data_IF_593398099507
#
_entry.id   IF_593398099507
#
_cell.length_a   1.000
_cell.length_b   1.000
_cell.length_c   1.000
_cell.angle_alpha   90.00
_cell.angle_beta   90.00
_cell.angle_gamma   90.00
#
_symmetry.space_group_name_H-M   'P 1'
#
loop_
_entity.id
_entity.type
_entity.pdbx_description
1 polymer ?
#
# COMPACT_ATOMS: atom_id res chain seq x y z
N UNK A 1 -20.40 10.84 -4.30
CA UNK A 1 -19.65 11.27 -2.95
C UNK A 1 -19.09 12.63 -3.45
N UNK A 2 -18.16 12.92 -4.43
CA UNK A 2 -17.03 13.80 -5.20
C UNK A 2 -18.59 14.70 -5.41
N UNK A 3 -19.65 14.39 -5.56
CA UNK A 3 -21.21 15.86 -6.01
C UNK A 3 -20.85 16.78 -4.36
N UNK A 4 -20.93 15.58 -3.42
CA UNK A 4 -21.62 16.36 -2.29
C UNK A 4 -20.70 16.57 -1.39
N UNK A 5 -19.42 16.04 -1.15
CA UNK A 5 -18.13 16.25 -0.58
C UNK A 5 -17.02 17.29 -1.33
N UNK A 6 -17.17 17.09 -2.47
CA UNK A 6 -16.03 17.26 -3.02
C UNK A 6 -14.57 16.62 -3.68
N UNK A 7 -14.25 16.46 -4.91
CA UNK A 7 -12.57 15.78 -4.86
C UNK A 7 -12.13 15.71 -4.11
N UNK A 8 -11.19 14.24 -3.73
CA UNK A 8 -10.33 13.92 -2.75
C UNK A 8 -10.98 14.37 -0.85
N UNK A 9 -12.37 14.07 -0.99
CA UNK A 9 -12.62 14.42 0.32
C UNK A 9 -13.13 13.13 0.78
N UNK A 10 -13.50 11.97 0.17
CA UNK A 10 -13.83 10.75 0.41
C UNK A 10 -12.74 9.23 0.19
N UNK A 11 -12.40 8.40 0.86
CA UNK A 11 -11.60 7.52 0.63
C UNK A 11 -12.37 5.83 0.78
N UNK A 12 -11.83 4.86 0.09
CA UNK A 12 -12.16 3.30 0.81
C UNK A 12 -11.04 2.59 1.24
N UNK A 13 -11.48 2.23 2.31
CA UNK A 13 -10.48 1.77 3.26
C UNK A 13 -10.75 -0.20 2.15
N UNK A 14 -9.18 -0.75 2.05
CA UNK A 14 -9.39 -1.72 1.13
C UNK A 14 -8.21 -2.64 1.93
N UNK A 15 -8.57 -4.01 2.04
CA UNK A 15 -7.91 -4.99 2.71
C UNK A 15 -7.44 -6.08 1.45
N UNK A 16 -6.05 -5.74 1.77
CA UNK A 16 -5.04 -6.74 0.49
C UNK A 16 -4.57 -8.10 1.35
N UNK A 17 -4.94 -8.96 0.29
CA UNK A 17 -4.47 -10.39 0.70
C UNK A 17 -5.76 -11.28 1.69
N UNK A 18 -6.70 -11.10 0.91
CA UNK A 18 -7.98 -11.97 1.12
C UNK A 18 -8.32 -12.75 -0.04
N UNK A 19 -7.39 -13.10 -1.13
CA UNK A 19 -7.56 -13.77 -1.98
C UNK A 19 -7.65 -13.28 -3.61
N UNK A 20 -7.76 -11.76 -3.16
CA UNK A 20 -7.83 -10.90 -4.48
C UNK A 20 -6.30 -10.94 -5.37
N UNK A 21 -6.77 -10.60 -6.57
CA UNK A 21 -4.96 -11.04 -7.21
C UNK A 21 -4.07 -9.17 -7.24
N UNK A 22 -3.36 -9.38 -7.25
CA UNK A 22 -2.51 -7.57 -7.27
C UNK A 22 -3.56 -6.47 -8.01
N UNK A 23 -3.99 -6.92 -9.63
CA UNK A 23 -4.76 -6.42 -10.78
C UNK A 23 -5.73 -6.09 -10.08
N UNK A 24 -6.74 -7.13 -9.21
CA UNK A 24 -8.06 -6.88 -9.07
C UNK A 24 -8.12 -5.64 -8.20
N UNK A 25 -6.90 -6.04 -6.52
CA UNK A 25 -6.77 -4.49 -5.78
C UNK A 25 -6.66 -3.34 -6.71
N UNK A 26 -5.59 -3.37 -7.41
CA UNK A 26 -5.40 -1.90 -8.28
C UNK A 26 -6.38 -1.61 -8.99
N UNK A 27 -7.20 -2.19 -9.98
CA UNK A 27 -8.16 -1.74 -10.48
C UNK A 27 -9.53 -1.31 -9.71
N UNK A 28 -9.47 -1.44 -8.34
CA UNK A 28 -10.48 -1.08 -7.69
C UNK A 28 -9.72 0.16 -6.88
N UNK A 29 -8.40 0.57 -6.80
CA UNK A 29 -8.11 1.56 -6.56
C UNK A 29 -8.38 2.48 -7.62
N UNK A 30 -7.66 2.05 -8.73
CA UNK A 30 -7.83 3.25 -9.83
C UNK A 30 -9.37 3.46 -10.00
N UNK A 31 -10.72 2.71 -9.84
CA UNK A 31 -12.05 3.25 -10.16
C UNK A 31 -11.79 4.03 -8.98
N UNK A 32 -11.70 4.29 -7.81
CA UNK A 32 -11.84 5.14 -6.63
C UNK A 32 -11.29 6.23 -6.46
N UNK A 33 -10.30 6.20 -7.46
CA UNK A 33 -8.91 7.36 -7.97
C UNK A 33 -10.13 8.28 -9.29
N UNK A 34 -10.40 7.52 -10.19
CA UNK A 34 -11.87 8.55 -11.17
C UNK A 34 -12.94 8.19 -10.79
N UNK A 35 -13.03 8.52 -9.56
CA UNK A 35 -14.79 8.85 -8.22
C UNK A 35 -14.45 9.87 -8.04
N UNK A 36 -13.04 10.26 -7.86
CA UNK A 36 -12.05 11.50 -7.43
C UNK A 36 -11.82 11.36 -5.71
N UNK A 37 -11.91 10.16 -5.67
CA UNK A 37 -11.55 9.86 -4.30
C UNK A 37 -9.94 9.18 -3.99
N UNK A 38 -9.62 8.77 -2.81
CA UNK A 38 -8.18 8.14 -2.45
C UNK A 38 -8.43 6.48 -1.59
N UNK A 39 -7.02 6.13 -1.57
CA UNK A 39 -7.35 4.60 -1.20
C UNK A 39 -6.24 4.34 -0.10
N UNK A 40 -7.26 4.23 1.09
CA UNK A 40 -6.34 3.93 2.28
C UNK A 40 -6.44 2.16 1.98
N UNK A 41 -4.75 1.69 2.65
CA UNK A 41 -4.49 0.43 2.34
C UNK A 41 -4.32 -0.18 3.65
N UNK A 42 -4.83 -1.61 4.40
CA UNK A 42 -4.83 -2.30 5.39
C UNK A 42 -3.77 -3.78 4.60
N UNK A 43 -3.22 -4.61 5.16
CA UNK A 43 -2.99 -5.89 5.18
C UNK A 43 -4.05 -6.81 5.73
N UNK A 44 -4.11 -7.75 5.22
CA UNK A 44 -4.65 -8.77 5.72
C UNK A 44 -4.10 -9.37 6.58
N UNK A 45 -4.28 -10.14 7.60
CA UNK A 45 -3.48 -11.05 9.18
C UNK A 45 -4.90 -11.72 9.42
N UNK A 46 -4.99 -12.75 9.78
CA UNK A 46 -5.72 -13.83 10.31
C UNK A 46 -6.22 -13.30 11.60
N UNK A 47 -7.54 -13.23 12.21
CA UNK A 47 -7.87 -12.86 13.54
C UNK A 47 -8.64 -13.99 14.16
N UNK A 48 -8.46 -14.51 15.20
CA UNK A 48 -8.65 -15.55 16.38
C UNK A 48 -10.06 -15.39 16.31
N UNK A 49 -11.18 -16.48 15.79
CA UNK A 49 -12.36 -16.00 16.31
C UNK A 49 -13.53 -15.86 15.15
N UNK A 50 -12.53 -15.57 14.25
CA UNK A 50 -13.04 -15.47 12.54
C UNK A 50 -13.24 -16.53 11.91
N UNK A 51 -14.08 -16.52 10.38
CA UNK A 51 -13.88 -17.50 9.80
C UNK A 51 -12.63 -17.83 8.70
N UNK A 52 -11.46 -16.61 8.82
CA UNK A 52 -10.90 -16.90 8.51
C UNK A 52 -9.66 -17.02 8.97
N UNK A 53 -10.04 -17.22 10.71
CA UNK A 53 -8.41 -17.24 11.17
C UNK A 53 -7.37 -18.42 10.63
N UNK A 54 -7.92 -19.13 9.71
CA UNK A 54 -6.95 -20.49 9.11
C UNK A 54 -6.03 -20.06 8.26
N UNK A 55 -6.79 -18.67 7.31
CA UNK A 55 -6.20 -17.67 6.41
C UNK A 55 -5.09 -17.28 6.29
N UNK A 56 -3.97 -17.59 5.78
CA UNK A 56 -2.31 -16.82 5.69
C UNK A 56 -2.50 -15.84 5.91
N UNK A 57 -1.82 -14.88 6.41
CA UNK A 57 -1.72 -13.37 6.18
C UNK A 57 -1.03 -12.90 4.80
N UNK A 58 -1.32 -11.79 4.60
CA UNK A 58 -0.80 -10.96 3.30
C UNK A 58 0.94 -11.44 3.19
N UNK A 59 1.34 -12.05 1.91
CA UNK A 59 2.06 -11.75 1.38
C UNK A 59 2.85 -11.00 1.34
N UNK A 60 4.21 -10.62 2.00
CA UNK A 60 4.82 -9.21 1.79
C UNK A 60 5.25 -8.54 0.85
N UNK A 61 5.95 -9.58 -0.48
CA UNK A 61 5.85 -8.97 -1.63
C UNK A 61 4.36 -8.75 -2.33
N UNK A 62 3.69 -9.37 -2.25
CA UNK A 62 2.30 -8.73 -2.67
C UNK A 62 2.17 -7.53 -2.04
N UNK A 63 2.18 -7.13 -1.09
CA UNK A 63 1.93 -6.23 0.16
C UNK A 63 2.30 -4.66 -0.52
N UNK A 64 4.22 -5.11 -0.45
CA UNK A 64 5.23 -3.91 -0.98
C UNK A 64 4.82 -3.62 -2.61
N UNK A 65 4.66 -4.20 -3.48
CA UNK A 65 3.95 -4.33 -4.70
C UNK A 65 3.19 -3.33 -4.67
N UNK A 66 1.80 -3.77 -4.17
CA UNK A 66 0.89 -3.13 -3.80
C UNK A 66 0.65 -1.78 -3.12
N UNK A 67 1.29 -1.23 -2.38
CA UNK A 67 1.59 -0.14 -1.48
C UNK A 67 2.18 0.51 -2.82
N UNK A 68 3.39 0.23 -3.24
CA UNK A 68 3.89 1.02 -4.39
C UNK A 68 3.13 1.85 -5.51
N UNK A 69 2.24 0.62 -6.26
CA UNK A 69 1.21 0.77 -7.13
C UNK A 69 -0.11 1.67 -6.87
N UNK A 70 -0.49 1.71 -5.53
CA UNK A 70 -1.51 2.21 -5.02
C UNK A 70 -1.11 3.55 -5.22
N UNK A 71 0.40 3.88 -4.72
CA UNK A 71 0.95 5.48 -4.27
C UNK A 71 0.85 5.85 -5.83
N UNK A 72 1.45 5.31 -6.87
CA UNK A 72 1.43 5.55 -7.94
C UNK A 72 -0.18 6.28 -8.25
N UNK A 73 -0.86 5.78 -8.43
CA UNK A 73 -2.45 6.12 -8.67
C UNK A 73 -2.48 6.90 -8.02
N UNK A 74 -2.63 7.01 -6.65
CA UNK A 74 -3.12 8.14 -5.95
C UNK A 74 -2.24 9.79 -5.98
N UNK A 75 -1.24 9.30 -6.03
CA UNK A 75 -0.38 10.40 -5.60
C UNK A 75 1.19 10.93 -6.63
N UNK A 76 1.34 10.27 -7.74
CA UNK A 76 1.94 10.39 -8.45
C UNK A 76 1.69 10.13 -9.88
N UNK A 77 0.43 10.18 -10.42
CA UNK A 77 -0.37 10.28 -12.06
C UNK A 77 0.07 8.82 -12.34
N UNK A 78 0.52 7.66 -12.02
CA UNK A 78 -0.40 6.53 -12.58
C UNK A 78 -1.49 6.27 -12.44
N UNK A 79 -1.32 5.06 -13.92
CA UNK A 79 -2.65 4.40 -14.02
C UNK A 79 -2.41 2.66 -13.73
N UNK A 80 -3.95 2.15 -13.70
CA UNK A 80 -3.45 0.57 -14.10
C UNK A 80 -3.52 -0.08 -15.30
N UNK A 81 -3.86 0.75 -16.27
CA UNK A 81 -3.84 0.85 -17.50
C UNK A 81 -1.98 0.70 -18.34
N UNK A 82 -1.36 1.32 -17.67
CA UNK A 82 -0.14 1.06 -17.85
C UNK A 82 0.44 0.44 -17.44
N UNK A 83 0.15 -0.11 -16.26
CA UNK A 83 0.72 -1.58 -15.89
C UNK A 83 0.84 -2.98 -16.30
N UNK A 84 1.64 -3.45 -16.54
CA UNK A 84 1.83 -4.80 -16.59
C UNK A 84 1.48 -5.97 -15.78
N UNK A 85 1.17 -7.10 -15.86
CA UNK A 85 0.81 -8.17 -14.92
C UNK A 85 1.17 -9.71 -15.34
N UNK A 86 1.45 -9.90 -14.63
CA UNK A 86 1.54 -11.73 -15.30
C UNK A 86 0.07 -12.66 -14.96
N UNK A 87 0.47 -13.72 -15.34
CA UNK A 87 -0.43 -14.33 -15.51
C UNK A 87 -1.60 -15.04 -14.18
N UNK A 88 -0.98 -14.64 -13.18
CA UNK A 88 -1.32 -15.16 -11.48
C UNK A 88 -1.89 -13.30 -11.38
N UNK A 89 -2.39 -12.41 -12.05
CA UNK A 89 -2.43 -11.10 -11.41
C UNK A 89 -1.46 -10.08 -11.26
N UNK A 90 0.03 -11.24 -10.58
CA UNK A 90 0.96 -10.18 -10.48
C UNK A 90 1.70 -8.89 -11.02
N UNK A 91 1.43 -7.76 -10.58
CA UNK A 91 2.36 -6.46 -11.10
C UNK A 91 4.08 -6.77 -11.70
N UNK A 92 4.28 -6.95 -12.87
CA UNK A 92 5.70 -6.91 -13.17
C UNK A 92 6.35 -5.79 -14.18
N UNK A 93 5.29 -4.76 -13.94
CA UNK A 93 5.70 -3.39 -14.37
C UNK A 93 4.60 -2.63 -13.79
N UNK A 94 5.33 -1.54 -13.14
CA UNK A 94 4.56 -0.37 -12.81
C UNK A 94 4.11 1.36 -13.99
N UNK A 95 4.54 0.41 -15.25
CA UNK A 95 4.05 1.77 -16.52
C UNK A 95 4.78 2.97 -15.96
N UNK A 96 5.58 3.09 -15.08
CA UNK A 96 6.58 4.48 -15.11
C UNK A 96 7.98 4.38 -15.56
N UNK A 97 8.80 5.46 -15.47
CA UNK A 97 10.18 5.19 -15.88
C UNK A 97 10.65 5.12 -14.37
N UNK A 98 12.09 4.15 -15.42
CA UNK A 98 12.47 3.24 -14.23
C UNK A 98 13.30 4.25 -13.01
N UNK A 99 13.91 5.10 -13.42
CA UNK A 99 14.77 6.16 -12.30
C UNK A 99 14.05 6.52 -11.47
N UNK A 100 12.38 7.37 -12.06
CA UNK A 100 11.08 7.92 -11.22
C UNK A 100 10.87 7.19 -10.42
N UNK A 101 10.89 5.55 -10.65
CA UNK A 101 10.57 4.63 -10.00
C UNK A 101 11.42 3.79 -8.36
N UNK A 102 12.55 4.15 -8.82
CA UNK A 102 14.31 3.74 -8.38
C UNK A 102 14.21 5.26 -7.47
N UNK A 103 14.03 6.43 -7.93
CA UNK A 103 13.77 7.20 -6.49
C UNK A 103 12.92 7.22 -6.07
N UNK A 104 11.63 6.71 -6.15
CA UNK A 104 10.12 6.53 -5.18
C UNK A 104 10.56 5.82 -4.54
N UNK A 105 11.11 4.15 -4.61
CA UNK A 105 11.47 3.24 -3.68
C UNK A 105 11.97 4.03 -2.65
N UNK A 106 13.30 4.28 -3.25
CA UNK A 106 14.39 5.03 -2.35
C UNK A 106 13.83 6.02 -1.09
N UNK A 107 12.69 7.10 -1.59
CA UNK A 107 12.10 8.07 -1.07
C UNK A 107 11.41 7.42 0.54
N UNK A 108 10.97 5.80 0.30
CA UNK A 108 9.87 5.05 1.15
C UNK A 108 8.57 5.52 1.39
N UNK A 109 8.03 6.89 0.66
CA UNK A 109 7.00 7.27 0.75
C UNK A 109 5.95 6.65 0.86
N UNK A 110 6.14 5.51 -0.69
CA UNK A 110 4.77 4.50 -0.43
C UNK A 110 4.78 3.51 0.61
N UNK A 111 5.44 3.40 1.41
CA UNK A 111 5.50 2.11 2.55
C UNK A 111 5.14 2.37 3.64
N UNK A 112 4.89 4.40 3.85
CA UNK A 112 4.46 4.55 4.68
C UNK A 112 3.25 4.36 5.20
N UNK A 113 2.24 4.24 6.01
CA UNK A 113 1.26 4.29 6.60
C UNK A 113 0.41 5.32 5.97
N UNK A 114 -1.02 4.79 5.38
CA UNK A 114 -1.11 5.87 4.51
C UNK A 114 -2.73 6.24 5.49
N UNK A 115 -2.48 6.49 7.00
CA UNK A 115 -3.46 6.78 7.77
C UNK A 115 -4.40 8.01 7.54
N UNK A 116 -5.93 8.29 8.12
CA UNK A 116 -6.06 8.81 7.78
C UNK A 116 -5.74 10.87 7.52
N UNK A 117 -5.89 11.60 7.42
CA UNK A 117 -5.75 12.78 6.95
C UNK A 117 -5.74 13.79 8.11
N UNK A 118 -4.90 14.25 9.07
CA UNK A 118 -4.75 14.97 9.88
C UNK A 118 -5.52 15.84 9.76
N UNK A 119 -6.01 17.40 10.94
CA UNK A 119 -6.75 18.16 10.62
C UNK A 119 -6.04 18.82 9.63
N UNK A 120 -6.86 19.94 9.00
CA UNK A 120 -6.21 21.23 7.98
C UNK A 120 -4.98 21.82 8.72
N UNK A 121 -4.87 21.77 9.93
CA UNK A 121 -3.43 22.17 10.87
C UNK A 121 -2.49 21.26 10.75
N UNK A 122 -1.31 21.70 9.68
CA UNK A 122 -0.11 20.86 9.70
C UNK A 122 0.28 20.15 11.07
N UNK A 123 0.08 20.96 12.09
CA UNK A 123 0.47 20.33 13.49
C UNK A 123 -0.20 18.70 13.67
N UNK A 124 -1.40 18.90 13.09
CA UNK A 124 -2.53 17.49 13.41
C UNK A 124 -1.08 16.45 12.41
N UNK A 125 -0.50 15.35 12.51
CA UNK A 125 0.12 14.47 12.07
C UNK A 125 -1.43 13.35 11.75
N UNK A 126 -1.41 13.06 10.28
CA UNK A 126 -2.44 11.82 9.83
C UNK A 126 -2.39 10.94 10.82
N UNK A 127 -2.86 10.07 10.97
CA UNK A 127 -3.36 8.93 11.98
C UNK A 127 -2.24 7.53 11.65
N UNK A 128 -0.99 7.80 12.25
CA UNK A 128 0.26 6.76 12.12
C UNK A 128 0.39 5.64 12.94
N UNK A 129 -0.79 4.61 13.10
CA UNK A 129 -1.21 4.11 13.68
C UNK A 129 0.06 2.78 13.07
N UNK A 130 0.95 2.15 13.98
CA UNK A 130 1.74 1.23 13.08
C UNK A 130 1.30 -0.34 13.27
N UNK A 131 -0.08 -0.28 14.27
CA UNK A 131 -0.42 -1.36 14.62
C UNK A 131 -1.91 -1.72 13.77
N UNK A 132 -2.49 -1.00 13.41
CA UNK A 132 -3.39 -1.26 12.40
C UNK A 132 -3.52 -2.40 11.30
N UNK A 133 -1.92 -2.65 10.92
CA UNK A 133 -2.17 -3.69 10.05
C UNK A 133 -0.56 -4.18 10.40
N UNK A 134 -0.06 -4.33 11.38
CA UNK A 134 1.51 -4.31 11.59
C UNK A 134 1.51 -4.82 13.11
N UNK A 135 2.79 -5.41 13.75
CA UNK A 135 3.19 -5.92 15.10
C UNK A 135 4.57 -5.08 15.10
N UNK A 136 5.26 -4.68 16.31
CA UNK A 136 6.34 -4.28 16.70
C UNK A 136 7.59 -4.69 16.00
N UNK A 137 7.18 -6.30 15.63
CA UNK A 137 8.25 -6.99 15.42
C UNK A 137 8.51 -6.92 13.74
N UNK A 138 7.08 -7.26 12.87
CA UNK A 138 6.80 -6.81 11.80
C UNK A 138 6.27 -5.94 11.09
N UNK A 139 6.66 -4.85 10.86
CA UNK A 139 6.26 -3.65 9.96
C UNK A 139 5.66 -3.82 9.09
N UNK A 140 4.52 -3.60 8.85
CA UNK A 140 3.65 -3.42 7.47
C UNK A 140 3.92 -2.57 6.74
N UNK A 141 3.46 -1.35 7.36
CA UNK A 141 3.42 -0.20 7.35
C UNK A 141 4.20 0.94 8.04
N UNK A 142 5.06 1.86 7.53
CA UNK A 142 6.03 2.54 8.73
C UNK A 142 5.26 4.03 8.54
N UNK A 143 5.20 4.11 10.28
CA UNK A 143 4.55 5.27 10.69
C UNK A 143 5.69 6.15 10.67
N UNK A 144 6.90 6.20 10.13
CA UNK A 144 8.10 7.17 9.62
C UNK A 144 8.49 7.11 8.77
N UNK A 145 9.35 7.78 8.63
CA UNK A 145 10.64 7.94 7.38
C UNK A 145 11.34 6.89 7.10
N UNK A 146 11.41 5.94 6.10
CA UNK A 146 12.61 4.88 6.30
C UNK A 146 13.62 5.26 6.05
N UNK A 147 14.43 4.62 6.77
CA UNK A 147 16.23 4.32 6.88
C UNK A 147 16.47 3.68 5.34
N UNK A 148 17.78 3.67 5.38
CA UNK A 148 18.31 2.74 3.91
C UNK A 148 17.87 0.91 4.72
N UNK A 149 18.16 0.76 5.40
CA UNK A 149 17.91 -0.77 5.99
C UNK A 149 16.54 -1.03 5.99
N UNK A 150 15.31 -0.19 5.89
CA UNK A 150 14.05 -0.27 5.67
C UNK A 150 13.90 -0.49 4.20
N UNK A 151 14.26 0.62 3.26
CA UNK A 151 14.50 0.62 1.89
C UNK A 151 15.51 -0.91 1.61
N UNK A 152 16.13 -1.31 2.11
CA UNK A 152 16.59 -2.54 1.63
C UNK A 152 15.78 -4.07 1.62
N UNK A 153 14.90 -4.04 3.52
CA UNK A 153 14.29 -4.82 3.48
C UNK A 153 13.30 -4.79 2.91
N UNK A 154 12.44 -3.67 2.30
CA UNK A 154 11.61 -3.81 1.36
C UNK A 154 12.06 -3.80 0.01
N UNK A 155 13.09 -3.97 -0.76
CA UNK A 155 13.66 -3.87 -1.94
C UNK A 155 13.44 -5.56 -2.14
N UNK A 156 14.37 -6.61 -1.17
CA UNK A 156 14.29 -8.15 -0.68
C UNK A 156 12.69 -8.56 -0.44
N UNK A 157 11.35 -7.95 -0.05
CA UNK A 157 10.13 -8.41 -0.03
C UNK A 157 9.84 -8.72 -1.10
N UNK A 158 9.85 -7.10 -1.86
CA UNK A 158 9.58 -6.97 -3.37
C UNK A 158 9.75 -8.19 -4.47
N UNK A 159 11.29 -8.85 -3.88
CA UNK A 159 12.17 -9.90 -5.22
C UNK A 159 10.97 -11.00 -4.32
N UNK A 160 10.61 -10.78 -3.52
CA UNK A 160 9.96 -12.61 -3.16
C UNK A 160 11.12 -13.37 -1.75
N UNK A 161 11.80 -12.14 -1.44
CA UNK A 161 12.17 -12.69 0.18
C UNK A 161 11.12 -12.79 1.01
N UNK A 162 11.25 -13.72 1.83
CA UNK A 162 10.53 -13.38 3.39
C UNK A 162 11.29 -13.03 4.14
N UNK A 163 11.47 -11.90 4.63
CA UNK A 163 12.05 -10.93 5.32
C UNK A 163 11.37 -10.21 6.21
N UNK A 164 11.22 -9.99 7.32
CA UNK A 164 10.85 -9.51 8.15
C UNK A 164 11.36 -7.78 8.33
N UNK A 165 10.92 -7.06 7.90
CA UNK A 165 10.64 -5.51 8.49
C UNK A 165 10.42 -5.25 9.95
N UNK A 166 11.44 -4.86 10.89
CA UNK A 166 10.80 -4.83 12.08
C UNK A 166 12.31 -4.09 13.18
N UNK A 167 12.19 -3.13 14.23
CA UNK A 167 13.21 -2.51 15.17
C UNK A 167 14.31 -3.42 15.65
N UNK A 168 14.45 -4.84 15.07
CA UNK A 168 15.36 -5.62 16.11
C UNK A 168 15.79 -6.57 14.71
#
# INVERSE_FOLDING_TARGET
AAEIFGPEKFGAHLICGMGETEREILETCQRIKDMGGHNHMFAFFPERGSLMEEWPPVDRGQWRRVQLARFLIDYAGGDVAGMAFDHAGRVTDFGVDKAALEALIESGKPFRTSGCPGSLDEAVSACNRPYGDSTPTDILSFPFALEAPDVAAVRRQMAGEDVGAGFF
#
